data_IF_528587543658
#
_entry.id   IF_528587543658
#
_cell.length_a   1.000
_cell.length_b   1.000
_cell.length_c   1.000
_cell.angle_alpha   90.00
_cell.angle_beta   90.00
_cell.angle_gamma   90.00
#
_symmetry.space_group_name_H-M   'P 1'
#
loop_
_entity.id
_entity.type
_entity.pdbx_description
1 polymer ?
#
# COMPACT_ATOMS: atom_id res chain seq x y z
N UNK A 1 -6.92 -16.86 -3.60
CA UNK A 1 -7.15 -15.42 -3.68
C UNK A 1 -8.89 -15.63 -4.18
N UNK A 2 -9.90 -14.99 -3.50
CA UNK A 2 -11.37 -14.79 -3.68
C UNK A 2 -11.70 -14.74 -5.49
N UNK A 3 -12.44 -14.63 -5.88
CA UNK A 3 -12.65 -14.94 -7.26
C UNK A 3 -13.10 -13.19 -7.95
N UNK A 4 -13.31 -12.48 -7.45
CA UNK A 4 -13.50 -11.44 -7.77
C UNK A 4 -12.22 -10.11 -7.34
N UNK A 5 -11.06 -10.71 -6.73
CA UNK A 5 -9.77 -10.40 -6.71
C UNK A 5 -9.01 -10.97 -7.84
N UNK A 6 -9.40 -12.00 -8.57
CA UNK A 6 -8.57 -12.47 -9.52
C UNK A 6 -9.18 -11.60 -10.62
N UNK A 7 -10.23 -11.17 -11.10
CA UNK A 7 -10.85 -10.19 -11.71
C UNK A 7 -10.19 -9.13 -11.80
N UNK A 8 -9.18 -8.92 -10.69
CA UNK A 8 -8.39 -7.49 -11.05
C UNK A 8 -7.16 -7.33 -11.29
N UNK A 9 -6.78 -8.75 -11.49
CA UNK A 9 -5.23 -8.61 -12.02
C UNK A 9 -5.04 -8.42 -13.17
N UNK A 10 -3.88 -7.38 -12.93
CA UNK A 10 -3.56 -6.74 -14.70
C UNK A 10 -4.23 -5.56 -15.02
N UNK A 11 -5.07 -5.21 -14.23
CA UNK A 11 -6.15 -3.89 -14.75
C UNK A 11 -5.28 -2.66 -13.71
N UNK A 12 -5.52 -1.69 -14.01
CA UNK A 12 -5.39 -0.42 -13.75
C UNK A 12 -6.37 -0.07 -12.93
N UNK A 13 -6.03 -0.04 -11.56
CA UNK A 13 -7.38 0.01 -10.42
C UNK A 13 -6.78 1.14 -9.97
N UNK A 14 -7.93 2.04 -9.00
CA UNK A 14 -7.35 3.33 -8.39
C UNK A 14 -7.87 2.96 -6.65
N UNK A 15 -7.29 2.87 -5.42
CA UNK A 15 -8.15 2.31 -4.14
C UNK A 15 -7.52 3.18 -3.63
N UNK A 16 -8.16 3.68 -2.65
CA UNK A 16 -7.71 4.21 -1.16
C UNK A 16 -7.35 3.82 -0.40
N UNK A 17 -6.78 4.51 0.65
CA UNK A 17 -6.27 3.42 2.20
C UNK A 17 -4.93 4.35 2.63
N UNK A 18 -3.85 3.99 3.66
CA UNK A 18 -3.13 4.29 4.68
C UNK A 18 -2.05 3.29 3.95
N UNK A 19 -0.95 4.59 4.15
CA UNK A 19 0.88 3.69 4.00
C UNK A 19 1.24 2.79 5.25
N UNK A 20 1.95 1.70 5.17
CA UNK A 20 2.75 1.89 6.46
C UNK A 20 4.01 1.61 5.91
N UNK A 21 5.09 2.23 5.96
CA UNK A 21 6.81 2.24 4.95
C UNK A 21 6.84 1.04 5.64
N UNK A 22 7.85 0.53 4.19
CA UNK A 22 8.89 -1.09 4.83
C UNK A 22 9.78 -0.13 4.41
N UNK A 23 10.15 0.36 3.42
CA UNK A 23 11.70 0.84 3.63
C UNK A 23 11.13 2.39 2.69
N UNK A 24 12.67 2.92 2.88
CA UNK A 24 13.09 4.19 2.71
C UNK A 24 14.22 4.67 2.71
N UNK A 25 14.51 6.02 2.61
CA UNK A 25 16.11 6.52 2.89
C UNK A 25 16.32 6.17 4.01
N UNK A 26 17.51 6.82 4.35
CA UNK A 26 18.10 6.97 5.68
C UNK A 26 17.77 8.07 6.51
N UNK A 27 16.30 7.50 7.31
CA UNK A 27 15.24 8.57 7.81
C UNK A 27 13.79 8.62 7.16
N UNK A 28 13.64 7.66 6.23
CA UNK A 28 11.89 7.35 6.51
C UNK A 28 11.45 8.76 5.81
N UNK A 29 12.49 9.99 5.17
CA UNK A 29 12.29 11.49 4.23
C UNK A 29 11.41 10.94 3.09
N UNK A 30 11.97 9.81 2.05
CA UNK A 30 11.35 9.25 1.06
C UNK A 30 10.96 8.20 1.34
N UNK A 31 9.95 7.80 0.68
CA UNK A 31 9.63 6.28 0.41
C UNK A 31 9.17 5.74 -0.86
N UNK A 32 9.63 4.31 -0.92
CA UNK A 32 9.04 4.17 -2.88
C UNK A 32 8.08 2.63 -2.21
N UNK A 33 8.53 2.10 -0.96
CA UNK A 33 7.92 1.26 -0.72
C UNK A 33 6.95 1.17 0.99
N UNK A 34 5.68 0.34 0.87
CA UNK A 34 5.00 0.79 1.59
C UNK A 34 3.63 -0.57 1.87
N UNK A 35 3.34 -1.04 2.45
CA UNK A 35 1.88 -1.74 2.84
C UNK A 35 0.67 -0.45 2.79
N UNK A 36 -0.24 -0.78 1.56
CA UNK A 36 -1.46 0.38 1.82
C UNK A 36 -2.43 -1.27 2.76
N UNK A 37 -2.77 -0.13 3.70
CA UNK A 37 -4.15 -0.42 4.35
C UNK A 37 -5.34 0.00 4.77
N UNK A 38 -6.34 -0.47 4.96
CA UNK A 38 -7.80 0.26 4.89
C UNK A 38 -8.23 1.07 6.04
N UNK A 39 -7.45 0.88 7.34
CA UNK A 39 -7.56 2.00 8.31
C UNK A 39 -6.16 2.48 8.60
N UNK A 40 -6.34 3.88 9.16
CA UNK A 40 -5.16 4.40 10.35
C UNK A 40 -4.04 3.55 11.37
N UNK A 41 -3.16 3.81 11.48
CA UNK A 41 -2.21 2.73 12.23
C UNK A 41 -2.44 1.53 12.24
N UNK A 42 -2.89 0.39 11.55
CA UNK A 42 -2.54 -0.84 11.62
C UNK A 42 -1.07 -0.85 11.49
N UNK A 43 -1.17 -2.89 12.03
CA UNK A 43 0.23 -2.82 12.24
C UNK A 43 1.07 -2.14 13.01
N UNK A 44 0.66 -0.99 13.77
CA UNK A 44 1.50 -0.63 14.79
C UNK A 44 0.80 -0.24 15.96
N UNK A 45 -0.45 0.35 15.86
CA UNK A 45 -1.10 0.44 17.14
C UNK A 45 -2.14 -0.71 17.68
N UNK A 46 -2.43 -1.32 16.39
CA UNK A 46 -3.56 -2.63 16.54
C UNK A 46 -3.43 -3.45 15.77
N UNK A 47 -3.64 -4.97 15.65
CA UNK A 47 -3.76 -6.05 14.77
C UNK A 47 -3.33 -5.68 13.56
N UNK A 48 -2.76 -6.77 13.11
CA UNK A 48 -2.42 -6.48 11.46
C UNK A 48 -3.78 -6.52 10.94
N UNK A 49 -4.22 -6.27 9.46
CA UNK A 49 -5.44 -6.67 8.87
C UNK A 49 -5.32 -8.00 8.24
N UNK A 50 -6.39 -8.65 7.94
CA UNK A 50 -5.94 -9.83 7.34
C UNK A 50 -5.66 -9.99 5.96
N UNK A 51 -4.64 -11.15 5.31
CA UNK A 51 -3.90 -10.85 4.56
C UNK A 51 -4.76 -10.39 3.16
N UNK A 52 -5.61 -10.87 3.10
CA UNK A 52 -7.02 -10.39 1.74
C UNK A 52 -7.20 -8.67 1.51
N UNK A 53 -6.35 -7.97 2.92
CA UNK A 53 -6.98 -6.42 2.74
C UNK A 53 -5.61 -5.60 2.99
N UNK A 54 -4.33 -6.51 2.82
CA UNK A 54 -3.17 -5.87 2.24
C UNK A 54 -3.05 -5.41 1.03
N UNK A 55 -2.20 -4.60 0.81
CA UNK A 55 -1.66 -4.40 -0.44
C UNK A 55 -0.11 -4.17 -0.84
N UNK A 56 0.66 -5.33 -1.18
CA UNK A 56 2.06 -4.13 -0.98
C UNK A 56 2.35 -3.21 -2.25
N UNK A 57 2.93 -1.80 -2.31
CA UNK A 57 3.00 -1.20 -2.92
C UNK A 57 3.97 -0.85 -2.91
N UNK A 58 4.93 -0.65 -4.32
CA UNK A 58 6.12 -0.41 -5.05
C UNK A 58 6.11 1.06 -5.85
N UNK A 59 6.58 1.87 -5.75
CA UNK A 59 6.15 2.89 -6.33
C UNK A 59 7.45 2.89 -7.58
N UNK A 60 7.40 3.74 -8.79
CA UNK A 60 8.75 3.89 -9.52
C UNK A 60 9.30 4.96 -8.92
N UNK A 61 9.31 6.26 -8.41
CA UNK A 61 9.80 7.06 -7.73
C UNK A 61 9.61 7.04 -6.43
N UNK A 62 10.40 7.16 -5.34
CA UNK A 62 9.89 7.73 -3.99
C UNK A 62 9.20 8.96 -4.30
N UNK A 63 8.49 8.76 -3.02
CA UNK A 63 7.72 10.38 -2.43
C UNK A 63 8.20 11.06 -1.13
N UNK A 64 7.89 12.13 -0.94
CA UNK A 64 8.08 12.26 0.92
C UNK A 64 7.08 11.92 1.66
N UNK A 65 7.64 11.77 2.57
CA UNK A 65 6.96 11.00 3.65
C UNK A 65 5.31 11.94 4.00
N UNK A 66 5.19 12.70 3.91
CA UNK A 66 3.90 13.77 4.05
C UNK A 66 3.05 13.26 3.18
N UNK A 67 3.36 13.07 1.58
CA UNK A 67 2.75 12.60 1.29
C UNK A 67 1.72 11.48 0.99
N UNK A 68 2.48 10.62 1.89
CA UNK A 68 1.71 9.40 2.30
C UNK A 68 1.32 9.03 4.15
N UNK A 69 1.59 10.55 4.65
CA UNK A 69 1.35 9.91 5.82
C UNK A 69 -0.31 10.33 6.36
N UNK A 70 -1.15 10.76 5.44
CA UNK A 70 -2.30 10.53 5.48
C UNK A 70 -3.12 9.74 4.74
N UNK A 71 -4.79 9.69 4.59
CA UNK A 71 -5.42 8.71 3.47
C UNK A 71 -4.68 8.96 2.28
N UNK A 72 -4.68 8.45 1.32
CA UNK A 72 -4.11 8.66 -0.18
C UNK A 72 -5.05 7.28 -1.29
N UNK A 73 -4.72 8.44 -2.58
CA UNK A 73 -5.21 7.64 -3.36
C UNK A 73 -3.88 6.45 -3.98
N UNK A 74 -3.97 5.37 -4.33
CA UNK A 74 -2.85 4.94 -5.07
C UNK A 74 -3.69 4.79 -6.24
N UNK A 75 -3.27 4.39 -7.50
CA UNK A 75 -3.09 3.98 -8.88
C UNK A 75 -2.23 3.05 -9.32
N UNK A 76 -2.24 1.96 -9.88
CA UNK A 76 -1.08 1.14 -10.55
C UNK A 76 -1.72 -0.08 -11.12
N UNK A 77 -1.07 -0.61 -11.58
CA UNK A 77 -1.18 -2.49 -11.75
C UNK A 77 -1.29 -2.81 -10.64
N UNK A 78 -2.56 -3.88 -10.55
CA UNK A 78 -2.77 -5.06 -9.69
C UNK A 78 -2.45 -6.35 -10.03
N UNK A 79 -1.22 -6.52 -9.36
CA UNK A 79 -0.39 -8.09 -9.74
C UNK A 79 -0.47 -8.99 -8.15
N UNK A 80 -0.79 -10.54 -8.72
CA UNK A 80 -0.27 -11.35 -7.41
C UNK A 80 1.37 -11.31 -7.20
N UNK A 81 1.34 -11.04 -6.08
CA UNK A 81 2.79 -10.61 -5.10
C UNK A 81 3.27 -12.29 -4.95
N UNK A 82 4.58 -12.88 -5.23
CA UNK A 82 5.13 -13.78 -5.23
C UNK A 82 4.91 -14.64 -3.49
#
# INVERSE_FOLDING_TARGET
MPENLRQLMGKSIKIPGFAVPLEGDDGFEYIDEFLLVPYFGACIHVPPPPPNQVIHVILDKPVHWEVISFAIWITGILEIGD
#
